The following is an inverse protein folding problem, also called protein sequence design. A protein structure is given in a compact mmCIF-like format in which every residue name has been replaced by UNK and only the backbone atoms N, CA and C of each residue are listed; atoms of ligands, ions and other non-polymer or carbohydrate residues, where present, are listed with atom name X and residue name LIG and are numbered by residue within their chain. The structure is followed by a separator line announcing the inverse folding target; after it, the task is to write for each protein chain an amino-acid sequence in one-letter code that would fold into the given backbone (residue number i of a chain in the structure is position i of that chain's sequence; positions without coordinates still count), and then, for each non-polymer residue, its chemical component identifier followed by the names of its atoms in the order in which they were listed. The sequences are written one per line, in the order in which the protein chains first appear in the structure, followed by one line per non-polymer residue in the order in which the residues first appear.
data_IF_471271184525
#
_entry.id   IF_471271184525
#
_cell.length_a   1.000
_cell.length_b   1.000
_cell.length_c   1.000
_cell.angle_alpha   90.00
_cell.angle_beta   90.00
_cell.angle_gamma   90.00
#
_symmetry.space_group_name_H-M   'P 1'
#
loop_
_entity.id
_entity.type
_entity.pdbx_description
1 polymer ?
#
# COMPACT_ATOMS: atom_id res chain seq x y z
N UNK A 1 17.44 22.88 8.32
CA UNK A 1 17.24 21.71 8.07
C UNK A 1 17.18 20.76 6.42
N UNK A 2 18.12 20.08 6.17
CA UNK A 2 17.35 19.76 4.38
C UNK A 2 17.11 18.26 4.70
N UNK A 3 16.53 17.80 3.57
CA UNK A 3 15.58 16.30 3.82
C UNK A 3 16.11 15.95 2.55
N UNK A 4 16.66 14.70 2.41
CA UNK A 4 16.77 13.91 0.89
C UNK A 4 16.52 12.31 0.98
N UNK A 5 15.13 12.12 0.43
CA UNK A 5 14.16 10.70 0.30
C UNK A 5 15.05 10.21 -0.85
N UNK A 6 14.94 8.73 -0.44
CA UNK A 6 15.68 8.06 -1.51
C UNK A 6 14.88 7.10 -1.69
N UNK A 7 14.20 6.22 -3.30
CA UNK A 7 13.97 5.04 -3.76
C UNK A 7 14.64 4.66 -4.91
N UNK A 8 14.86 3.48 -5.22
CA UNK A 8 14.78 2.46 -6.29
C UNK A 8 14.01 2.15 -6.93
N UNK A 9 12.93 1.35 -5.98
CA UNK A 9 11.64 0.80 -6.62
C UNK A 9 10.67 1.19 -6.56
N UNK A 10 10.16 2.57 -6.16
CA UNK A 10 8.79 3.50 -6.31
C UNK A 10 8.84 4.54 -7.58
N UNK A 11 8.11 4.84 -7.37
CA UNK A 11 8.07 6.38 -8.15
C UNK A 11 8.08 7.53 -7.35
N UNK A 12 9.07 8.66 -7.59
CA UNK A 12 9.46 9.60 -6.53
C UNK A 12 7.34 10.42 -6.35
N UNK A 13 6.56 9.85 -7.21
CA UNK A 13 5.13 10.59 -7.14
C UNK A 13 4.36 9.39 -6.16
N UNK A 14 5.02 8.31 -5.51
CA UNK A 14 4.16 7.51 -4.62
C UNK A 14 3.04 8.15 -3.41
N UNK A 15 2.36 7.45 -3.54
CA UNK A 15 1.16 7.80 -2.17
C UNK A 15 1.95 8.09 -1.02
N UNK A 16 2.41 7.26 -0.16
CA UNK A 16 3.53 7.64 0.59
C UNK A 16 4.47 8.42 0.77
N UNK A 17 5.15 8.20 -0.32
CA UNK A 17 6.59 8.82 -0.48
C UNK A 17 6.21 10.78 -1.09
N UNK A 18 5.40 10.68 -1.79
CA UNK A 18 5.40 11.92 -2.01
C UNK A 18 4.20 13.12 -1.42
N UNK A 19 3.10 12.40 -1.99
CA UNK A 19 1.64 12.63 -1.15
C UNK A 19 1.80 12.74 0.18
N UNK A 20 2.20 12.08 1.04
CA UNK A 20 2.14 11.51 2.20
C UNK A 20 3.52 12.42 3.15
N UNK A 21 4.46 11.66 2.95
CA UNK A 21 5.44 12.10 3.60
C UNK A 21 5.95 12.99 3.43
N UNK A 22 6.27 13.76 2.20
CA UNK A 22 7.85 14.30 1.99
C UNK A 22 6.29 15.69 1.55
N UNK A 23 5.38 15.75 1.30
CA UNK A 23 4.15 16.78 1.76
C UNK A 23 4.00 17.53 3.03
N UNK A 24 3.82 16.28 4.22
CA UNK A 24 3.86 16.63 5.35
C UNK A 24 4.77 17.48 6.18
N UNK A 25 6.09 16.83 5.42
CA UNK A 25 7.78 17.50 6.31
C UNK A 25 7.77 18.62 5.47
N UNK A 26 7.02 19.01 5.00
CA UNK A 26 7.22 20.75 4.26
C UNK A 26 6.96 21.61 5.16
N UNK A 27 5.79 21.35 5.94
CA UNK A 27 5.57 22.11 7.70
C UNK A 27 6.51 22.21 8.22
N UNK A 28 7.57 21.52 8.40
CA UNK A 28 8.91 22.17 8.92
C UNK A 28 9.93 21.87 8.29
N UNK A 29 9.96 21.92 6.77
CA UNK A 29 11.33 22.00 5.91
C UNK A 29 11.05 22.61 4.69
N UNK A 30 11.54 23.05 4.48
CA UNK A 30 11.33 24.09 3.00
C UNK A 30 12.04 23.36 1.56
N UNK A 31 13.05 22.73 2.36
CA UNK A 31 14.39 22.21 1.76
C UNK A 31 14.08 20.64 1.21
N UNK A 32 13.65 19.93 0.86
CA UNK A 32 13.75 18.82 0.26
C UNK A 32 13.45 18.11 -1.11
N UNK A 33 14.40 16.93 -1.15
CA UNK A 33 14.36 16.18 -2.27
C UNK A 33 14.60 15.21 -2.39
N UNK A 34 13.69 14.39 -3.53
CA UNK A 34 13.01 12.99 -3.70
C UNK A 34 14.19 12.57 -4.86
N UNK A 35 15.11 11.75 -4.93
CA UNK A 35 15.97 10.74 -5.69
C UNK A 35 15.09 9.64 -5.84
N UNK A 36 14.69 9.69 -7.43
CA UNK A 36 13.99 8.05 -7.55
C UNK A 36 13.66 7.51 -8.97
N UNK A 37 12.87 6.66 -9.28
CA UNK A 37 13.02 6.48 -10.71
C UNK A 37 12.04 7.39 -11.59
N UNK A 38 12.38 8.31 -12.14
CA UNK A 38 11.98 9.31 -12.78
C UNK A 38 12.15 10.04 -14.54
N UNK A 39 11.50 10.01 -15.38
CA UNK A 39 12.19 9.94 -16.52
C UNK A 39 12.74 11.53 -17.01
N UNK A 40 12.55 12.66 -16.00
CA UNK A 40 13.24 13.70 -16.58
C UNK A 40 14.26 14.03 -15.34
N UNK A 41 15.82 13.99 -15.52
CA UNK A 41 16.32 14.45 -14.62
C UNK A 41 16.22 15.40 -13.57
N UNK A 42 15.71 16.61 -13.75
CA UNK A 42 15.08 17.31 -13.00
C UNK A 42 13.72 17.86 -12.48
N UNK A 43 13.04 18.01 -11.58
CA UNK A 43 11.56 18.83 -11.61
C UNK A 43 11.54 19.41 -10.04
N UNK A 44 10.34 20.27 -9.80
CA UNK A 44 10.22 20.56 -9.07
C UNK A 44 8.65 20.42 -8.80
N UNK A 45 8.08 19.93 -7.86
CA UNK A 45 6.48 19.86 -7.93
C UNK A 45 6.40 19.87 -6.77
N UNK A 46 5.56 21.04 -6.44
CA UNK A 46 4.56 21.71 -4.95
C UNK A 46 5.51 22.13 -3.84
N UNK A 47 6.73 22.46 -4.36
CA UNK A 47 8.02 23.14 -3.89
C UNK A 47 9.17 22.16 -3.37
N UNK A 48 8.76 20.54 -3.97
CA UNK A 48 9.38 19.58 -3.73
C UNK A 48 10.49 19.41 -4.64
N UNK A 49 11.58 19.12 -4.78
CA UNK A 49 12.65 18.74 -5.61
C UNK A 49 12.42 17.33 -6.03
N UNK A 50 12.57 17.12 -7.55
CA UNK A 50 12.78 15.43 -7.96
C UNK A 50 14.13 15.62 -8.36
N UNK A 51 14.72 14.62 -8.62
CA UNK A 51 15.76 13.82 -8.82
C UNK A 51 15.77 12.79 -9.74
N UNK A 52 15.66 12.75 -11.05
CA UNK A 52 15.23 11.44 -11.82
C UNK A 52 16.74 10.42 -11.95
N UNK A 53 16.47 9.03 -11.60
CA UNK A 53 17.78 8.03 -11.96
C UNK A 53 16.62 7.53 -12.86
N UNK A 54 17.40 6.43 -13.73
CA UNK A 54 16.55 5.52 -14.47
C UNK A 54 16.50 4.62 -13.56
N UNK A 55 14.93 4.20 -14.54
CA UNK A 55 14.03 3.07 -14.16
C UNK A 55 14.45 1.83 -14.18
N UNK A 56 14.66 1.30 -13.08
CA UNK A 56 15.10 -0.01 -13.13
C UNK A 56 14.14 -1.37 -13.44
N UNK A 57 14.54 -1.95 -14.39
CA UNK A 57 13.83 -3.35 -15.38
C UNK A 57 13.41 -3.91 -14.14
N UNK A 58 14.28 -4.81 -13.18
CA UNK A 58 14.33 -5.46 -12.07
C UNK A 58 14.87 -5.44 -10.88
N UNK A 59 14.62 -6.16 -9.83
CA UNK A 59 15.88 -6.19 -8.84
C UNK A 59 17.22 -5.98 -8.78
N UNK A 60 17.60 -6.25 -10.15
CA UNK A 60 19.40 -6.55 -10.37
C UNK A 60 19.52 -5.10 -10.61
N UNK A 61 18.46 -5.24 -11.55
CA UNK A 61 18.73 -3.71 -11.68
C UNK A 61 18.61 -2.54 -10.62
N UNK A 62 17.55 -2.59 -9.78
CA UNK A 62 18.12 -1.81 -8.48
C UNK A 62 19.33 -2.19 -7.84
N UNK A 63 19.57 -2.99 -7.84
CA UNK A 63 21.38 -3.35 -7.35
C UNK A 63 22.08 -2.22 -8.26
N UNK A 64 22.12 -2.67 -9.21
CA UNK A 64 23.40 -1.60 -10.52
C UNK A 64 23.22 0.22 -10.00
N UNK A 65 21.86 0.40 -9.96
CA UNK A 65 21.49 1.78 -9.59
C UNK A 65 22.14 2.28 -8.15
N UNK A 66 22.82 1.06 -7.16
CA UNK A 66 22.84 1.73 -6.11
C UNK A 66 24.01 2.77 -6.02
N UNK A 67 25.01 2.89 -6.60
CA UNK A 67 25.76 3.69 -6.94
C UNK A 67 25.68 5.00 -7.16
N UNK A 68 24.87 5.39 -8.21
CA UNK A 68 24.48 6.34 -8.91
C UNK A 68 23.38 7.29 -7.55
N UNK A 69 22.50 6.17 -7.08
CA UNK A 69 21.65 7.14 -6.31
C UNK A 69 22.17 7.53 -4.85
N UNK A 70 23.47 6.84 -4.29
CA UNK A 70 24.22 6.94 -2.88
C UNK A 70 25.09 7.82 -3.83
N UNK A 71 25.21 8.50 -4.99
CA UNK A 71 26.23 9.73 -5.43
C UNK A 71 25.35 11.03 -5.08
N UNK A 72 24.48 10.92 -5.83
CA UNK A 72 23.29 11.86 -6.01
C UNK A 72 22.63 12.26 -4.86
N UNK A 73 22.82 11.52 -3.87
CA UNK A 73 22.18 11.58 -2.33
C UNK A 73 23.25 12.54 -1.58
N UNK A 74 24.87 11.95 -1.47
CA UNK A 74 25.55 12.51 -1.09
C UNK A 74 26.07 13.79 -1.65
N UNK A 75 25.59 14.66 -2.89
CA UNK A 75 26.27 15.60 -3.64
C UNK A 75 24.47 16.84 -2.95
N UNK A 76 23.60 16.17 -2.72
CA UNK A 76 22.39 16.99 -1.56
C UNK A 76 23.17 17.27 -0.55
N UNK A 77 23.92 16.63 0.11
CA UNK A 77 24.46 17.58 1.82
C UNK A 77 23.20 17.57 2.40
N UNK A 78 22.50 16.70 2.86
CA UNK A 78 21.25 17.11 3.53
C UNK A 78 21.62 16.38 5.06
N UNK A 79 20.79 16.93 5.87
CA UNK A 79 20.71 16.59 6.97
C UNK A 79 20.64 15.37 7.89
N UNK A 80 19.28 14.79 6.86
CA UNK A 80 18.16 13.65 6.70
C UNK A 80 18.49 13.08 5.47
N UNK A 81 18.52 11.64 6.00
CA UNK A 81 18.32 11.27 4.53
C UNK A 81 17.29 9.85 5.40
N UNK A 82 16.43 9.78 4.56
CA UNK A 82 15.05 8.71 4.33
C UNK A 82 15.00 8.22 3.41
N UNK A 83 15.02 6.28 3.49
CA UNK A 83 15.15 5.28 2.56
C UNK A 83 14.14 4.63 1.88
N UNK A 84 13.24 4.06 1.35
CA UNK A 84 12.35 3.47 1.51
C UNK A 84 12.64 1.80 0.76
N UNK A 85 13.62 1.63 -0.21
CA UNK A 85 13.61 0.37 -0.41
C UNK A 85 15.02 -0.36 -0.08
N UNK A 86 14.78 -1.82 0.75
CA UNK A 86 15.39 -2.69 1.52
C UNK A 86 16.79 -3.20 0.88
N UNK A 87 17.04 -2.78 -0.70
CA UNK A 87 18.47 -2.43 -1.22
C UNK A 87 19.65 -1.57 -1.28
N UNK A 88 19.10 -0.64 -0.73
CA UNK A 88 19.41 0.71 -0.19
C UNK A 88 20.15 0.55 0.83
N UNK A 89 19.83 -0.08 1.82
CA UNK A 89 20.71 -0.97 3.27
C UNK A 89 22.13 -1.16 2.88
N UNK A 90 22.74 -1.33 1.85
CA UNK A 90 23.66 -1.99 1.57
C UNK A 90 24.71 -1.20 1.51
N UNK A 91 24.32 0.52 0.70
CA UNK A 91 25.18 1.51 0.48
C UNK A 91 25.05 2.84 1.53
N UNK A 92 23.48 2.45 1.92
CA UNK A 92 23.34 3.97 2.78
C UNK A 92 24.37 4.40 3.76
N UNK A 93 25.06 3.74 4.30
CA UNK A 93 26.26 3.67 4.81
C UNK A 93 27.19 5.08 4.82
N UNK A 94 27.78 4.36 3.26
CA UNK A 94 28.66 5.79 2.69
C UNK A 94 28.33 6.76 2.56
N UNK A 95 26.72 7.39 2.78
CA UNK A 95 26.41 8.66 2.74
C UNK A 95 26.99 9.15 4.57
N UNK A 96 27.13 8.06 5.35
CA UNK A 96 27.06 8.45 6.58
C UNK A 96 29.02 8.52 6.86
N UNK A 97 29.64 7.35 6.18
CA UNK A 97 30.96 7.88 6.02
C UNK A 97 31.88 9.25 5.39
N UNK A 98 31.16 9.90 4.45
CA UNK A 98 31.20 11.13 3.60
C UNK A 98 30.29 12.18 4.36
N UNK A 99 29.67 12.07 4.71
CA UNK A 99 28.79 13.14 6.14
C UNK A 99 28.27 12.88 7.43
N UNK A 100 29.25 12.59 8.40
CA UNK A 100 29.06 12.56 9.15
C UNK A 100 28.28 12.69 10.06
N UNK A 101 27.90 14.06 10.02
CA UNK A 101 26.79 14.56 10.80
C UNK A 101 25.26 14.19 10.43
N UNK A 102 25.27 13.36 9.43
CA UNK A 102 23.74 13.16 8.66
C UNK A 102 23.15 11.88 9.60
N UNK A 103 21.28 11.78 9.66
CA UNK A 103 20.85 11.20 10.11
C UNK A 103 20.33 10.31 9.04
N UNK A 104 20.46 9.01 9.40
CA UNK A 104 19.45 8.21 8.23
C UNK A 104 18.31 7.38 8.90
N UNK A 105 16.99 7.37 8.20
CA UNK A 105 15.98 6.86 8.38
C UNK A 105 15.73 5.70 7.38
N UNK A 106 15.30 4.81 7.60
CA UNK A 106 15.11 3.47 7.19
C UNK A 106 13.50 3.23 7.46
N UNK A 107 12.63 3.54 5.93
CA UNK A 107 10.99 3.35 6.40
C UNK A 107 11.02 2.02 5.68
N UNK A 108 10.72 0.89 6.50
CA UNK A 108 10.24 -0.60 6.07
C UNK A 108 8.54 -1.27 5.42
N UNK A 109 8.52 -1.10 4.51
CA UNK A 109 7.09 -1.18 3.98
C UNK A 109 6.30 -2.45 4.03
N UNK A 110 8.19 -3.30 4.04
CA UNK A 110 6.99 -5.16 3.82
C UNK A 110 8.36 -5.82 4.46
N UNK A 111 7.46 -6.82 4.86
CA UNK A 111 8.30 -8.28 5.60
C UNK A 111 9.30 -8.77 4.63
N UNK A 112 10.40 -8.13 4.19
CA UNK A 112 11.60 -8.58 3.12
C UNK A 112 11.57 -10.33 3.26
N UNK A 113 11.75 -10.95 4.56
CA UNK A 113 12.13 -12.14 4.63
C UNK A 113 10.79 -13.21 4.01
N UNK A 114 9.66 -12.77 4.08
CA UNK A 114 8.38 -13.40 3.88
C UNK A 114 8.19 -13.25 1.96
N UNK A 115 8.89 -11.82 1.74
CA UNK A 115 9.14 -11.62 0.14
C UNK A 115 9.89 -12.70 -0.39
N UNK A 116 10.90 -13.25 0.44
CA UNK A 116 11.87 -13.61 -0.47
C UNK A 116 11.28 -15.37 -0.36
N UNK A 117 11.00 -15.63 0.56
CA UNK A 117 10.17 -17.05 0.97
C UNK A 117 8.76 -17.26 0.05
N UNK A 118 8.24 -16.42 -0.46
CA UNK A 118 7.05 -16.71 -1.59
C UNK A 118 7.46 -16.51 -2.81
N UNK A 119 8.99 -15.84 -2.98
CA UNK A 119 9.46 -15.55 -4.67
C UNK A 119 9.42 -16.62 -5.54
N UNK A 120 8.96 -16.71 -6.42
CA UNK A 120 9.01 -17.77 -7.68
C UNK A 120 10.46 -17.48 -8.05
N UNK A 121 10.92 -16.26 -8.13
CA UNK A 121 12.40 -16.52 -8.70
C UNK A 121 13.28 -16.79 -8.16
N UNK A 122 13.18 -16.70 -6.93
CA UNK A 122 14.46 -17.48 -5.75
C UNK A 122 14.40 -19.00 -5.88
N UNK A 123 15.21 -19.90 -6.20
CA UNK A 123 15.34 -21.52 -6.28
C UNK A 123 14.90 -21.90 -5.20
N UNK A 124 13.70 -22.94 -4.60
CA UNK A 124 13.49 -23.60 -3.88
C UNK A 124 14.48 -23.91 -3.20
N UNK A 125 15.53 -24.83 -3.76
CA UNK A 125 16.46 -25.52 -2.52
C UNK A 125 17.07 -24.13 -1.81
N UNK A 126 17.54 -23.37 -2.51
CA UNK A 126 18.48 -21.64 -1.90
C UNK A 126 17.29 -21.16 -1.08
N UNK A 127 16.20 -21.03 -1.05
CA UNK A 127 15.41 -20.17 -0.61
C UNK A 127 14.89 -20.02 1.13
N UNK A 128 14.91 -21.20 1.65
CA UNK A 128 15.38 -20.69 3.02
C UNK A 128 16.66 -20.18 3.44
N UNK A 129 17.61 -20.28 2.87
CA UNK A 129 18.53 -19.58 3.16
C UNK A 129 19.01 -18.37 2.92
N UNK A 130 18.72 -17.92 1.79
CA UNK A 130 18.09 -16.38 0.91
C UNK A 130 17.34 -16.04 2.35
N UNK A 131 16.61 -16.59 2.63
CA UNK A 131 15.86 -15.81 3.19
C UNK A 131 16.24 -15.71 5.10
N UNK A 132 17.33 -16.37 5.32
CA UNK A 132 17.66 -15.94 6.57
C UNK A 132 18.79 -14.87 6.52
N UNK A 133 19.33 -15.08 5.18
CA UNK A 133 20.69 -14.05 5.07
C UNK A 133 19.81 -12.93 5.02
N UNK A 134 18.93 -12.68 4.10
CA UNK A 134 17.92 -11.11 3.59
C UNK A 134 17.57 -10.65 5.57
N UNK A 135 17.26 -11.71 6.01
CA UNK A 135 16.80 -11.26 7.99
C UNK A 135 17.91 -10.82 8.30
N UNK A 136 18.74 -11.64 8.39
CA UNK A 136 20.23 -11.32 9.25
C UNK A 136 20.63 -9.99 9.08
N UNK A 137 21.08 -9.99 7.23
CA UNK A 137 21.80 -8.97 7.11
C UNK A 137 20.35 -7.53 7.36
N UNK A 138 19.55 -7.65 6.89
CA UNK A 138 18.84 -6.65 7.10
C UNK A 138 18.77 -5.71 8.64
N UNK A 139 18.49 -6.82 10.07
CA UNK A 139 18.43 -6.79 11.13
C UNK A 139 20.19 -6.19 11.48
N UNK A 140 21.15 -6.87 11.26
CA UNK A 140 22.43 -6.49 11.15
C UNK A 140 22.84 -5.15 11.08
N UNK A 141 22.85 -4.40 10.20
CA UNK A 141 22.61 -2.98 8.85
C UNK A 141 21.92 -2.02 9.60
N UNK A 142 21.35 -2.43 9.80
CA UNK A 142 19.53 -1.57 10.34
C UNK A 142 20.05 -1.12 11.98
N UNK A 143 20.32 -1.62 12.78
CA UNK A 143 21.36 -1.73 14.06
C UNK A 143 22.05 0.03 13.52
N UNK A 144 22.67 0.08 12.80
CA UNK A 144 23.75 1.38 12.55
C UNK A 144 22.74 2.58 11.70
N UNK A 145 21.86 2.54 11.86
CA UNK A 145 20.36 4.19 11.59
C UNK A 145 20.35 4.54 12.72
N UNK A 146 19.98 5.84 12.68
CA UNK A 146 19.34 6.43 13.53
C UNK A 146 18.09 6.15 13.62
N UNK A 147 17.31 6.10 12.85
CA UNK A 147 15.55 5.62 12.87
C UNK A 147 15.64 4.76 12.23
N UNK A 148 14.49 4.14 12.37
CA UNK A 148 14.18 3.00 11.78
C UNK A 148 12.06 3.28 11.84
N UNK A 149 11.56 3.51 10.44
CA UNK A 149 9.47 3.21 10.63
C UNK A 149 9.45 2.29 9.63
N UNK A 150 8.53 1.52 10.53
CA UNK A 150 7.49 0.60 9.92
C UNK A 150 6.18 0.67 9.33
N UNK A 151 5.72 -0.47 8.40
CA UNK A 151 4.59 0.35 7.81
C UNK A 151 3.51 -0.42 8.78
N UNK A 152 3.92 -1.39 9.46
CA UNK A 152 2.68 -2.09 10.01
C UNK A 152 3.71 -2.34 11.65
N UNK A 153 3.10 -3.15 12.81
CA UNK A 153 3.44 -3.52 14.20
C UNK A 153 3.72 -4.93 13.90
N UNK A 154 3.52 -6.05 12.75
CA UNK A 154 4.09 -7.10 12.71
C UNK A 154 6.12 -6.75 12.37
N UNK A 155 5.56 -6.01 11.16
CA UNK A 155 7.31 -5.54 10.75
C UNK A 155 8.21 -5.12 11.77
N UNK A 156 7.54 -3.98 12.93
CA UNK A 156 8.32 -3.30 13.89
C UNK A 156 8.45 -4.14 14.71
N UNK A 157 7.85 -5.26 15.47
CA UNK A 157 8.21 -6.34 16.24
C UNK A 157 10.06 -6.72 15.80
N UNK A 158 10.31 -7.42 14.71
CA UNK A 158 11.54 -7.60 14.10
C UNK A 158 12.56 -6.50 14.37
N UNK A 159 12.25 -5.22 14.53
CA UNK A 159 13.27 -4.54 15.17
C UNK A 159 13.44 -3.92 16.66
N UNK A 160 12.30 -4.18 17.51
CA UNK A 160 12.55 -4.07 18.64
C UNK A 160 13.30 -4.67 19.48
N UNK A 161 14.04 -5.77 19.22
CA UNK A 161 15.62 -6.25 19.88
C UNK A 161 16.50 -5.24 19.16
N UNK A 162 16.72 -4.61 18.37
CA UNK A 162 18.02 -3.81 17.59
C UNK A 162 17.76 -2.75 17.95
N UNK A 163 16.72 -2.11 17.58
CA UNK A 163 16.92 -0.28 18.54
C UNK A 163 15.74 0.49 18.91
N UNK A 164 16.11 1.19 19.68
CA UNK A 164 15.17 1.71 20.36
C UNK A 164 14.54 2.58 19.59
N UNK A 165 14.91 2.65 18.64
CA UNK A 165 14.41 4.10 17.52
C UNK A 165 13.51 3.58 16.37
N UNK A 166 12.31 3.07 16.96
CA UNK A 166 11.61 2.47 15.85
C UNK A 166 10.44 2.52 16.21
N UNK A 167 9.75 3.26 15.43
CA UNK A 167 7.80 3.87 15.36
C UNK A 167 7.39 3.24 13.89
N UNK A 168 5.87 3.04 14.64
CA UNK A 168 5.01 2.63 13.34
C UNK A 168 4.58 4.03 13.03
N UNK A 169 4.55 4.12 11.19
CA UNK A 169 4.06 5.16 10.61
C UNK A 169 3.27 4.49 9.32
N UNK A 170 2.00 4.15 9.72
CA UNK A 170 0.62 3.18 9.10
C UNK A 170 0.47 3.98 7.95
N UNK A 171 0.47 3.63 6.66
CA UNK A 171 0.19 3.93 5.45
C UNK A 171 -1.48 4.02 5.20
N UNK A 172 -2.31 5.05 6.46
CA UNK A 172 -3.67 5.02 6.32
C UNK A 172 -3.95 6.20 5.11
N UNK A 173 -5.02 6.22 4.90
CA UNK A 173 -5.60 7.09 4.04
C UNK A 173 -5.32 8.46 4.79
N UNK A 174 -5.38 9.72 3.41
CA UNK A 174 -5.56 11.57 3.70
C UNK A 174 -7.29 11.12 3.54
N UNK A 175 -7.71 11.65 4.68
CA UNK A 175 -9.32 11.86 5.12
C UNK A 175 -9.35 12.87 4.13
N UNK A 176 -10.20 12.68 2.92
CA UNK A 176 -11.13 13.55 2.27
C UNK A 176 -12.30 13.32 2.34
N UNK A 177 -13.55 13.70 3.12
CA UNK A 177 -14.97 12.92 3.42
C UNK A 177 -15.19 14.06 2.51
N UNK A 178 -15.45 13.54 1.34
CA UNK A 178 -17.12 14.20 0.21
C UNK A 178 -18.19 13.32 0.37
N UNK A 179 -18.94 13.57 1.43
CA UNK A 179 -19.70 12.67 1.62
C UNK A 179 -21.08 13.09 0.43
N UNK A 180 -20.66 12.36 -0.38
CA UNK A 180 -21.76 12.71 -1.78
C UNK A 180 -22.46 11.49 -1.54
N UNK A 181 -23.67 11.71 -1.46
CA UNK A 181 -24.73 11.62 -1.05
C UNK A 181 -25.96 11.90 -2.34
N UNK A 182 -24.98 12.16 -3.37
CA UNK A 182 -26.08 12.66 -4.50
C UNK A 182 -25.33 12.07 -5.84
N UNK A 183 -24.37 11.05 -5.59
CA UNK A 183 -23.60 10.19 -6.58
C UNK A 183 -24.67 8.88 -6.71
N UNK A 184 -24.95 8.71 -8.15
CA UNK A 184 -25.69 7.38 -8.74
C UNK A 184 -24.60 6.37 -8.60
N UNK A 185 -24.97 5.13 -7.49
CA UNK A 185 -24.26 4.25 -7.76
C UNK A 185 -24.72 3.30 -9.12
N UNK A 186 -23.65 3.08 -9.86
CA UNK A 186 -23.43 2.42 -11.07
C UNK A 186 -22.58 1.43 -10.90
N UNK A 187 -22.60 0.73 -9.96
CA UNK A 187 -21.61 -0.52 -9.38
C UNK A 187 -22.27 -0.94 -8.57
N UNK A 188 -22.23 -2.25 -8.32
CA UNK A 188 -22.90 -3.43 -7.46
C UNK A 188 -21.53 -3.10 -6.48
N UNK A 189 -20.74 -3.41 -6.82
CA UNK A 189 -19.41 -4.24 -6.41
C UNK A 189 -18.17 -3.33 -7.02
N UNK A 190 -16.98 -3.05 -6.67
CA UNK A 190 -15.57 -2.72 -6.74
C UNK A 190 -14.64 -3.31 -6.25
N UNK A 191 -13.79 -3.62 -7.10
CA UNK A 191 -12.22 -3.67 -6.63
C UNK A 191 -11.21 -3.42 -7.29
N UNK A 192 -10.49 -2.61 -6.63
CA UNK A 192 -9.41 -1.65 -6.49
C UNK A 192 -7.99 -1.75 -6.58
N UNK A 193 -6.94 -1.77 -7.32
CA UNK A 193 -5.27 -2.17 -7.82
C UNK A 193 -5.30 -3.10 -8.13
N UNK A 194 -3.78 -3.53 -7.86
CA UNK A 194 -3.46 -4.71 -8.75
C UNK A 194 -4.15 -6.16 -9.14
N UNK A 195 -4.58 -6.65 -10.03
CA UNK A 195 -5.39 -7.37 -10.22
C UNK A 195 -4.70 -9.00 -10.59
N UNK A 196 -4.53 -9.59 -9.06
CA UNK A 196 -3.67 -11.26 -9.35
C UNK A 196 -4.67 -12.10 -8.85
N UNK A 197 -4.48 -13.07 -9.10
CA UNK A 197 -4.98 -14.78 -8.34
C UNK A 197 -4.93 -14.66 -6.85
N UNK A 198 -3.45 -14.29 -6.46
CA UNK A 198 -3.25 -14.45 -5.05
C UNK A 198 -4.35 -13.01 -4.04
N UNK A 199 -4.77 -11.81 -5.20
CA UNK A 199 -5.65 -11.26 -4.57
C UNK A 199 -7.12 -11.41 -4.71
N UNK A 200 -7.89 -12.79 -4.94
CA UNK A 200 -8.82 -13.11 -5.02
C UNK A 200 -9.74 -12.89 -6.41
N UNK A 201 -8.96 -12.37 -7.15
CA UNK A 201 -9.47 -12.11 -8.35
C UNK A 201 -10.40 -13.06 -9.09
N UNK A 202 -9.89 -14.13 -9.21
CA UNK A 202 -10.87 -15.22 -9.53
C UNK A 202 -12.09 -15.66 -8.74
N UNK A 203 -11.58 -15.89 -7.17
CA UNK A 203 -12.79 -15.93 -6.52
C UNK A 203 -14.05 -15.30 -6.50
N UNK A 204 -13.21 -13.63 -6.63
CA UNK A 204 -14.53 -12.83 -6.73
C UNK A 204 -15.66 -13.25 -8.16
N UNK A 205 -15.02 -13.75 -9.12
CA UNK A 205 -15.47 -14.13 -10.36
C UNK A 205 -16.75 -14.87 -10.61
N UNK A 206 -15.85 -16.15 -9.43
CA UNK A 206 -16.44 -17.26 -8.93
C UNK A 206 -18.25 -17.07 -8.21
N UNK A 207 -17.40 -15.85 -7.48
CA UNK A 207 -18.82 -15.27 -6.89
C UNK A 207 -20.07 -14.68 -7.52
N UNK A 208 -19.45 -14.14 -8.73
CA UNK A 208 -20.09 -13.29 -9.46
C UNK A 208 -20.92 -14.49 -10.31
N UNK A 209 -20.45 -15.15 -10.47
CA UNK A 209 -21.35 -16.61 -11.72
C UNK A 209 -22.02 -17.64 -10.21
N UNK A 210 -21.66 -17.52 -9.14
CA UNK A 210 -23.30 -18.19 -8.03
C UNK A 210 -24.44 -16.84 -8.12
N UNK A 211 -24.02 -15.56 -7.82
CA UNK A 211 -24.82 -14.64 -7.46
C UNK A 211 -25.81 -14.24 -9.08
N UNK A 212 -25.24 -14.50 -9.86
CA UNK A 212 -26.13 -14.20 -11.47
C UNK A 212 -26.96 -15.69 -11.65
N UNK A 213 -26.27 -16.89 -11.25
CA UNK A 213 -27.74 -18.17 -11.42
C UNK A 213 -28.89 -17.70 -10.33
N UNK A 214 -29.30 -16.66 -9.89
CA UNK A 214 -30.16 -15.68 -9.22
C UNK A 214 -30.71 -14.97 -9.88
N UNK A 215 -31.85 -14.76 -10.81
CA UNK A 215 -32.84 -14.01 -11.74
C UNK A 215 -32.85 -12.42 -11.06
N UNK A 216 -32.84 -12.52 -9.94
CA UNK A 216 -32.51 -11.22 -9.13
C UNK A 216 -30.99 -10.22 -9.10
N UNK A 217 -30.12 -11.22 -9.74
CA UNK A 217 -28.67 -10.81 -9.33
C UNK A 217 -27.94 -10.99 -11.24
N UNK A 218 -28.74 -11.13 -12.05
CA UNK A 218 -28.27 -11.30 -13.18
C UNK A 218 -27.76 -10.18 -14.06
N UNK A 219 -28.33 -9.08 -13.63
CA UNK A 219 -27.19 -7.89 -14.08
C UNK A 219 -26.39 -7.38 -13.01
N UNK A 220 -26.14 -8.11 -12.22
CA UNK A 220 -25.12 -7.90 -11.12
C UNK A 220 -23.94 -6.81 -11.56
N UNK A 221 -23.17 -5.74 -11.63
CA UNK A 221 -22.23 -4.95 -12.26
C UNK A 221 -21.08 -4.53 -11.32
N UNK A 222 -19.71 -5.20 -11.72
CA UNK A 222 -18.66 -5.62 -10.87
C UNK A 222 -17.37 -4.71 -11.61
N UNK A 223 -16.72 -4.35 -11.18
CA UNK A 223 -16.11 -3.17 -11.39
C UNK A 223 -14.48 -3.61 -10.98
N UNK A 224 -13.64 -3.76 -11.81
CA UNK A 224 -12.24 -4.15 -11.35
C UNK A 224 -11.39 -2.76 -11.80
N UNK A 225 -10.62 -1.89 -10.83
CA UNK A 225 -10.09 -0.63 -11.15
C UNK A 225 -8.66 -1.29 -11.03
N UNK A 226 -7.54 -0.83 -12.21
CA UNK A 226 -6.58 -0.87 -12.20
C UNK A 226 -5.76 -2.59 -12.76
N UNK A 227 -4.72 -2.13 -12.59
CA UNK A 227 -4.25 -2.93 -13.91
C UNK A 227 -3.91 -4.35 -13.45
N UNK A 228 -3.93 -5.36 -14.69
CA UNK A 228 -3.74 -6.83 -14.27
C UNK A 228 -1.84 -6.74 -13.59
N UNK A 229 -1.57 -7.55 -13.02
CA UNK A 229 -0.61 -7.90 -12.43
C UNK A 229 0.65 -8.57 -13.07
N UNK A 230 0.40 -9.61 -14.03
CA UNK A 230 0.62 -10.31 -15.02
C UNK A 230 -0.29 -11.18 -16.06
N UNK A 231 0.94 -11.24 -17.34
CA UNK A 231 -0.44 -11.58 -18.23
C UNK A 231 -0.64 -12.83 -18.32
N UNK A 232 -0.44 -13.98 -17.20
CA UNK A 232 -1.28 -15.61 -16.89
C UNK A 232 -2.89 -15.44 -16.30
N UNK A 233 -2.12 -13.89 -15.28
CA UNK A 233 -3.63 -13.96 -14.76
C UNK A 233 -4.48 -12.90 -15.44
N UNK A 234 -4.44 -12.19 -16.29
CA UNK A 234 -5.10 -11.91 -17.59
C UNK A 234 -6.27 -13.14 -18.05
N UNK A 235 -5.13 -13.92 -18.16
CA UNK A 235 -6.07 -15.01 -19.70
C UNK A 235 -6.36 -15.78 -18.83
N UNK A 236 -6.60 -16.45 -17.21
CA UNK A 236 -6.86 -17.29 -16.53
C UNK A 236 -8.52 -16.31 -16.18
N UNK A 237 -8.52 -15.43 -16.00
CA UNK A 237 -9.98 -14.46 -15.78
C UNK A 237 -10.59 -14.30 -17.19
N UNK A 238 -9.88 -14.09 -17.95
CA UNK A 238 -10.37 -13.40 -19.26
C UNK A 238 -11.28 -15.13 -19.76
N UNK A 239 -10.53 -16.21 -19.91
CA UNK A 239 -10.91 -17.51 -20.32
C UNK A 239 -11.99 -18.15 -19.20
N UNK A 240 -12.21 -17.56 -17.71
CA UNK A 240 -12.93 -17.74 -16.88
C UNK A 240 -14.14 -16.73 -16.82
N UNK A 241 -14.37 -15.33 -17.22
CA UNK A 241 -15.37 -15.10 -17.40
C UNK A 241 -16.00 -15.11 -19.30
N UNK A 242 -15.32 -15.73 -20.26
CA UNK A 242 -16.02 -16.43 -21.13
C UNK A 242 -16.80 -17.85 -21.16
N UNK A 243 -15.92 -18.69 -20.68
CA UNK A 243 -16.81 -20.01 -20.47
C UNK A 243 -18.34 -19.83 -19.57
N UNK A 244 -18.22 -18.42 -18.76
CA UNK A 244 -19.45 -18.67 -17.78
C UNK A 244 -20.21 -17.34 -17.93
N UNK A 245 -20.22 -16.96 -19.32
CA UNK A 245 -21.04 -15.37 -19.93
C UNK A 245 -20.94 -14.22 -18.87
N UNK A 246 -20.06 -14.08 -18.48
CA UNK A 246 -19.31 -12.88 -17.46
C UNK A 246 -19.10 -11.85 -18.20
N UNK A 247 -19.14 -11.82 -19.33
CA UNK A 247 -18.66 -10.47 -19.95
C UNK A 247 -19.65 -9.06 -19.72
N UNK A 248 -21.19 -9.17 -19.39
CA UNK A 248 -22.07 -7.76 -19.15
C UNK A 248 -22.27 -8.16 -17.86
N UNK A 249 -21.30 -8.56 -17.03
CA UNK A 249 -21.63 -8.46 -15.62
C UNK A 249 -20.29 -7.52 -14.97
N UNK A 250 -18.73 -8.03 -15.93
CA UNK A 250 -17.51 -7.54 -15.38
C UNK A 250 -17.27 -6.41 -16.56
N UNK A 251 -16.25 -5.60 -15.69
CA UNK A 251 -15.63 -4.35 -16.04
C UNK A 251 -13.80 -4.34 -15.76
N UNK A 252 -13.26 -3.81 -16.48
CA UNK A 252 -12.12 -3.71 -16.46
C UNK A 252 -11.63 -2.24 -17.03
N UNK A 253 -11.20 -1.34 -16.05
CA UNK A 253 -10.28 -0.12 -16.39
C UNK A 253 -9.28 0.07 -16.97
N UNK A 254 -8.36 -1.05 -16.26
CA UNK A 254 -6.85 -0.95 -16.65
C UNK A 254 -6.55 -0.03 -15.30
N UNK A 255 -5.09 0.80 -15.52
CA UNK A 255 -4.84 1.76 -14.99
C UNK A 255 -5.33 2.68 -14.77
N UNK A 256 -5.70 3.80 -14.13
CA UNK A 256 -6.10 4.80 -14.17
C UNK A 256 -5.45 5.53 -13.08
N UNK A 257 -6.13 6.91 -13.13
CA UNK A 257 -5.08 8.27 -12.05
C UNK A 257 -5.47 7.86 -10.50
N UNK A 258 -5.65 8.20 -9.81
CA UNK A 258 -5.85 7.93 -7.98
C UNK A 258 -7.40 9.05 -7.87
N UNK A 259 -7.54 10.04 -8.38
CA UNK A 259 -8.83 10.89 -8.60
C UNK A 259 -9.93 9.87 -9.12
N UNK A 260 -9.62 9.29 -10.34
CA UNK A 260 -10.54 8.60 -11.25
C UNK A 260 -11.41 7.12 -10.37
N UNK A 261 -9.78 6.65 -9.69
CA UNK A 261 -10.41 5.76 -8.68
C UNK A 261 -11.25 5.41 -7.52
N UNK A 262 -11.16 7.48 -7.24
CA UNK A 262 -12.18 7.94 -6.25
C UNK A 262 -13.34 7.92 -6.50
N UNK A 263 -13.75 8.31 -8.10
CA UNK A 263 -15.07 8.23 -8.42
C UNK A 263 -15.76 7.25 -8.79
N UNK A 264 -14.68 5.64 -8.88
CA UNK A 264 -15.19 4.59 -9.27
C UNK A 264 -15.63 4.23 -7.63
N UNK A 265 -15.33 4.56 -6.80
CA UNK A 265 -15.33 4.02 -5.47
C UNK A 265 -16.62 4.86 -5.06
N UNK A 266 -16.88 6.02 -5.49
CA UNK A 266 -18.28 6.78 -4.79
C UNK A 266 -19.32 6.08 -5.88
N UNK A 267 -19.20 5.97 -7.06
CA UNK A 267 -20.19 5.03 -7.59
C UNK A 267 -20.51 3.27 -7.55
N UNK A 268 -19.66 3.37 -6.14
CA UNK A 268 -20.25 1.70 -6.05
C UNK A 268 -20.71 1.56 -4.89
N UNK A 269 -21.48 0.79 -4.63
CA UNK A 269 -22.16 -0.23 -3.38
C UNK A 269 -20.93 -0.72 -2.37
N UNK A 270 -20.11 -1.75 -2.46
CA UNK A 270 -19.71 -2.59 -1.63
C UNK A 270 -17.55 -2.94 -2.44
N UNK A 271 -17.19 -2.12 -1.57
CA UNK A 271 -15.61 -2.65 -1.81
C UNK A 271 -15.15 -4.07 -1.23
N UNK A 272 -14.53 -4.92 -2.25
CA UNK A 272 -13.55 -5.91 -1.58
C UNK A 272 -12.16 -6.38 -1.46
N UNK A 273 -11.84 -7.24 -0.44
CA UNK A 273 -10.66 -7.09 -0.39
C UNK A 273 -10.04 -8.87 0.27
N UNK A 274 -10.32 -9.95 -1.27
CA UNK A 274 -10.64 -11.36 -0.40
C UNK A 274 -9.45 -11.51 -1.00
N UNK A 275 -8.13 -11.02 -0.26
CA UNK A 275 -6.48 -11.59 -0.22
C UNK A 275 -6.76 -13.09 0.19
N UNK A 276 -5.92 -13.76 -0.66
CA UNK A 276 -6.19 -15.07 -0.51
C UNK A 276 -5.09 -15.57 1.00
N UNK A 277 -5.12 -16.55 1.81
CA UNK A 277 -4.45 -16.35 3.24
C UNK A 277 -2.88 -16.82 2.76
N UNK A 278 -1.91 -15.87 2.06
CA UNK A 278 -0.31 -15.70 1.42
C UNK A 278 0.26 -15.14 2.94
N UNK A 279 1.43 -16.02 3.12
CA UNK A 279 1.84 -15.06 4.60
C UNK A 279 2.42 -13.78 4.70
N UNK A 280 2.56 -13.18 3.56
CA UNK A 280 2.71 -11.63 3.44
C UNK A 280 1.53 -10.87 4.07
N UNK A 281 0.01 -11.54 3.60
CA UNK A 281 -0.89 -10.57 4.03
C UNK A 281 -1.65 -11.32 5.20
N UNK A 282 -0.87 -12.26 6.61
CA UNK A 282 -1.14 -12.24 7.36
C UNK A 282 -0.45 -11.06 8.37
N UNK A 283 0.32 -9.92 7.49
CA UNK A 283 1.03 -9.40 8.24
C UNK A 283 0.95 -7.90 7.55
N UNK A 284 1.01 -7.61 6.59
CA UNK A 284 0.88 -6.87 5.26
C UNK A 284 -0.45 -5.91 5.50
N UNK A 285 -0.59 -4.02 5.78
CA UNK A 285 -1.98 -3.73 6.19
C UNK A 285 -2.19 -3.51 4.53
N UNK A 286 -3.09 -4.07 4.27
CA UNK A 286 -3.81 -3.43 2.74
C UNK A 286 -4.59 -1.90 3.01
N UNK A 287 -3.91 -1.06 2.08
CA UNK A 287 -4.81 0.30 2.39
C UNK A 287 -6.34 0.57 1.76
N UNK A 288 -5.88 -0.60 0.85
CA UNK A 288 -7.49 -0.22 0.22
C UNK A 288 -8.94 -0.19 0.64
N UNK A 289 -8.65 -1.00 2.33
CA UNK A 289 -9.82 -0.91 3.07
C UNK A 289 -10.05 0.13 3.65
N UNK A 290 -8.77 1.21 3.89
CA UNK A 290 -9.27 2.50 4.16
C UNK A 290 -9.90 3.55 3.38
N UNK A 291 -9.46 3.11 2.02
CA UNK A 291 -9.71 3.84 0.82
C UNK A 291 -11.55 3.58 0.81
N UNK A 292 -12.22 2.43 0.71
CA UNK A 292 -12.98 1.99 0.65
C UNK A 292 -14.34 3.07 1.88
N UNK A 293 -13.79 2.66 3.23
CA UNK A 293 -14.15 3.58 4.64
C UNK A 293 -13.68 4.68 4.13
N UNK A 294 -12.86 5.36 3.89
CA UNK A 294 -12.85 7.02 3.80
C UNK A 294 -14.24 7.44 2.48
N UNK A 295 -14.85 6.58 1.70
CA UNK A 295 -15.62 6.65 0.58
C UNK A 295 -17.47 6.50 0.99
N UNK A 296 -17.49 6.04 2.27
CA UNK A 296 -18.67 5.26 3.08
C UNK A 296 -19.30 3.94 2.12
N UNK A 297 -18.31 3.27 1.25
CA UNK A 297 -18.56 1.88 1.22
C UNK A 297 -18.10 0.79 2.14
N UNK A 298 -18.95 0.08 2.37
CA UNK A 298 -18.55 -1.09 3.52
C UNK A 298 -18.11 -1.89 2.67
N UNK A 299 -16.92 -2.24 3.32
CA UNK A 299 -16.19 -3.94 3.07
C UNK A 299 -16.35 -5.17 3.37
N UNK A 300 -16.13 -6.12 2.23
CA UNK A 300 -16.24 -7.04 2.61
C UNK A 300 -14.89 -7.50 2.30
N UNK A 301 -13.93 -7.90 3.32
CA UNK A 301 -12.63 -8.79 3.48
C UNK A 301 -12.38 -9.77 4.44
N UNK A 302 -11.00 -10.74 3.66
CA UNK A 302 -10.79 -11.62 4.43
C UNK A 302 -10.42 -11.47 5.58
N UNK A 303 -10.77 -12.98 6.47
CA UNK A 303 -10.34 -12.97 7.79
C UNK A 303 -8.99 -12.78 8.05
N UNK A 304 -8.41 -12.61 7.59
CA UNK A 304 -6.80 -12.54 7.86
C UNK A 304 -6.36 -11.21 8.64
N UNK A 305 -5.78 -11.26 10.05
CA UNK A 305 -5.60 -10.10 10.89
C UNK A 305 -5.25 -8.59 10.51
N UNK A 306 -4.56 -8.45 9.48
CA UNK A 306 -4.60 -6.83 9.00
C UNK A 306 -5.94 -6.34 8.43
N UNK A 307 -6.89 -7.28 8.06
CA UNK A 307 -8.28 -6.76 7.57
C UNK A 307 -9.22 -7.12 8.25
N UNK A 308 -9.59 -7.91 9.13
CA UNK A 308 -10.41 -8.58 9.84
C UNK A 308 -10.66 -7.48 11.07
N UNK A 309 -9.51 -6.86 11.89
CA UNK A 309 -9.21 -6.07 12.82
C UNK A 309 -9.44 -4.62 12.46
N UNK A 310 -9.53 -4.26 11.49
CA UNK A 310 -10.01 -2.78 11.11
C UNK A 310 -11.55 -2.51 10.49
N UNK A 311 -12.48 -3.78 9.85
CA UNK A 311 -13.43 -4.10 9.65
C UNK A 311 -14.06 -4.70 10.76
N UNK A 312 -14.01 -5.24 11.89
CA UNK A 312 -14.85 -5.34 13.15
C UNK A 312 -14.40 -4.62 14.04
N UNK A 313 -13.64 -3.73 14.25
CA UNK A 313 -13.60 -2.25 15.32
C UNK A 313 -14.20 -1.38 15.25
N UNK A 314 -14.89 -0.85 14.02
CA UNK A 314 -15.93 -0.35 13.49
C UNK A 314 -17.41 -1.02 12.80
N UNK A 315 -17.27 -2.10 13.11
CA UNK A 315 -18.55 -2.47 12.32
C UNK A 315 -18.42 -2.11 10.77
N UNK A 316 -17.42 -2.10 10.24
CA UNK A 316 -17.28 -1.03 9.17
C UNK A 316 -17.81 -2.24 7.38
N UNK A 317 -17.63 -2.95 7.79
CA UNK A 317 -18.22 -4.51 6.91
C UNK A 317 -17.94 -5.83 7.17
N UNK A 318 -17.81 -6.80 6.09
CA UNK A 318 -17.98 -8.16 6.76
C UNK A 318 -16.80 -8.81 6.40
N UNK A 319 -17.13 -9.99 7.35
CA UNK A 319 -15.37 -10.55 7.43
C UNK A 319 -15.77 -11.87 6.78
N UNK A 320 -14.87 -12.56 6.04
CA UNK A 320 -15.41 -13.68 4.98
C UNK A 320 -14.14 -14.57 4.82
N UNK A 321 -14.19 -15.79 4.66
CA UNK A 321 -13.48 -16.64 3.99
C UNK A 321 -13.04 -16.44 2.71
N UNK A 322 -11.58 -16.04 2.18
CA UNK A 322 -11.43 -15.88 1.00
C UNK A 322 -11.57 -17.00 0.14
N UNK A 323 -11.48 -18.46 0.67
CA UNK A 323 -11.22 -19.66 -0.17
C UNK A 323 -12.81 -19.87 -0.38
N UNK A 324 -13.75 -19.37 0.06
CA UNK A 324 -15.12 -19.84 0.16
C UNK A 324 -15.90 -18.82 -0.90
N UNK A 325 -16.22 -18.98 -2.17
CA UNK A 325 -16.93 -18.70 -2.83
C UNK A 325 -18.30 -18.27 -3.19
N UNK A 326 -18.52 -19.17 -2.14
CA UNK A 326 -20.02 -19.15 -1.90
C UNK A 326 -20.54 -18.44 -0.22
N UNK A 327 -19.57 -18.11 0.44
CA UNK A 327 -19.50 -17.39 1.70
C UNK A 327 -19.41 -15.66 1.00
N UNK A 328 -18.72 -15.50 0.03
CA UNK A 328 -18.35 -14.21 -0.61
C UNK A 328 -19.58 -14.13 -1.24
N UNK A 329 -20.09 -15.10 -2.04
CA UNK A 329 -21.71 -14.36 -2.51
C UNK A 329 -22.75 -14.31 -1.73
N UNK A 330 -22.80 -15.22 -0.77
CA UNK A 330 -23.94 -14.77 0.30
C UNK A 330 -23.91 -13.89 0.79
N UNK A 331 -22.72 -13.36 1.18
CA UNK A 331 -22.32 -12.14 2.08
C UNK A 331 -22.43 -10.77 1.02
N UNK A 332 -22.28 -10.61 0.10
CA UNK A 332 -22.68 -9.95 -1.35
C UNK A 332 -23.95 -9.67 -1.29
N UNK A 333 -24.54 -11.19 -1.37
CA UNK A 333 -25.90 -10.72 -1.68
C UNK A 333 -27.03 -9.86 -0.41
N UNK A 334 -26.54 -10.52 1.06
CA UNK A 334 -26.68 -10.16 2.08
C UNK A 334 -26.45 -8.63 2.08
N UNK A 335 -25.60 -7.55 1.68
CA UNK A 335 -24.98 -6.49 1.71
C UNK A 335 -26.21 -5.32 1.03
N UNK A 336 -26.38 -6.21 -0.61
CA UNK A 336 -27.59 -5.70 -1.72
C UNK A 336 -28.66 -5.70 -1.49
N UNK A 337 -29.08 -6.39 0.28
CA UNK A 337 -30.65 -6.55 -0.04
C UNK A 337 -31.17 -5.93 1.06
N UNK A 338 -30.08 -5.20 1.95
CA UNK A 338 -30.04 -4.17 2.39
C UNK A 338 -29.58 -3.03 2.31
N UNK A 339 -29.94 -2.10 1.82
CA UNK A 339 -29.48 -0.34 1.88
C UNK A 339 -29.33 0.17 2.78
N UNK A 340 -30.20 0.20 4.57
CA UNK A 340 -29.99 0.21 5.59
C UNK A 340 -28.74 0.12 6.63
N UNK A 341 -28.53 -1.12 5.97
CA UNK A 341 -27.11 -1.98 6.54
C UNK A 341 -25.67 -1.50 5.82
N UNK A 342 -25.91 -1.35 4.39
CA UNK A 342 -24.80 -0.66 3.53
C UNK A 342 -24.48 0.51 3.95
N UNK A 343 -25.38 1.62 4.18
CA UNK A 343 -25.32 3.01 4.72
C UNK A 343 -25.24 2.74 6.30
N UNK A 344 -25.31 2.00 6.92
CA UNK A 344 -24.83 1.81 8.55
C UNK A 344 -23.52 1.66 8.50
N UNK A 345 -23.20 0.53 7.92
CA UNK A 345 -21.17 0.13 7.59
C UNK A 345 -20.44 1.45 7.18
N UNK A 346 -20.99 2.02 6.10
CA UNK A 346 -20.61 2.87 5.17
C UNK A 346 -20.47 4.09 6.05
N UNK A 347 -21.23 4.57 7.00
CA UNK A 347 -20.95 5.71 7.96
C UNK A 347 -20.08 5.28 8.94
N UNK A 348 -19.86 3.89 9.16
CA UNK A 348 -18.93 3.13 10.42
C UNK A 348 -17.62 3.53 10.38
N UNK A 349 -17.78 3.13 8.92
CA UNK A 349 -16.19 3.29 7.58
C UNK A 349 -15.60 4.75 7.95
N UNK A 350 -16.68 6.07 7.63
CA UNK A 350 -16.32 6.94 7.83
C UNK A 350 -15.61 7.81 9.16
N UNK A 351 -16.39 7.00 10.26
CA UNK A 351 -16.01 7.63 11.40
C UNK A 351 -14.63 6.93 11.89
N UNK A 352 -14.15 5.46 11.62
CA UNK A 352 -13.18 4.77 11.50
C UNK A 352 -11.92 5.59 11.06
N UNK A 353 -12.06 6.13 10.05
CA UNK A 353 -11.12 7.25 9.80
C UNK A 353 -11.48 8.74 10.04
N UNK A 354 -12.33 9.06 10.40
CA UNK A 354 -12.13 10.90 10.93
C UNK A 354 -11.77 10.19 12.10
N UNK A 355 -11.80 9.32 12.98
CA UNK A 355 -11.51 9.13 14.16
C UNK A 355 -10.12 8.59 14.46
N UNK A 356 -9.69 7.28 13.62
CA UNK A 356 -8.34 6.71 14.35
C UNK A 356 -7.77 6.31 12.78
N UNK A 357 -7.83 5.98 11.61
CA UNK A 357 -7.56 5.77 10.42
C UNK A 357 -6.96 6.23 9.60
N UNK A 358 -6.51 7.47 9.90
CA UNK A 358 -6.24 8.48 8.38
C UNK A 358 -4.66 9.15 8.96
N UNK A 359 -4.50 9.64 7.97
CA UNK A 359 -2.80 10.01 7.53
C UNK A 359 -2.49 11.18 8.89
N UNK A 360 -3.83 12.23 9.21
CA UNK A 360 -3.15 13.11 10.14
C UNK A 360 -2.40 12.94 11.45
N UNK A 361 -2.95 11.56 11.87
CA UNK A 361 -2.55 11.07 13.40
C UNK A 361 -1.19 10.59 12.75
N UNK A 362 -0.58 9.50 11.71
CA UNK A 362 0.44 9.58 11.38
C UNK A 362 1.40 10.32 10.29
N UNK A 363 0.93 11.52 10.46
CA UNK A 363 1.80 12.58 10.20
C UNK A 363 2.09 13.10 11.33
N UNK A 364 1.69 13.89 12.40
CA UNK A 364 2.11 14.14 13.85
C UNK A 364 3.27 13.29 14.16
N UNK A 365 3.33 11.88 14.58
CA UNK A 365 4.32 11.19 14.31
C UNK A 365 5.20 11.34 13.70
N UNK A 366 5.10 11.22 12.37
CA UNK A 366 6.51 11.91 11.48
C UNK A 366 7.44 12.98 12.04
N UNK A 367 6.32 13.40 11.81
CA UNK A 367 7.29 15.40 12.08
C UNK A 367 7.97 15.27 13.43
N UNK A 368 7.15 14.71 14.43
CA UNK A 368 8.20 14.24 15.70
C UNK A 368 9.26 13.52 15.36
N UNK A 369 9.34 12.53 14.91
CA UNK A 369 10.61 12.01 14.21
C UNK A 369 11.36 12.81 13.65
N UNK A 370 11.12 13.89 12.73
CA UNK A 370 12.24 14.41 12.27
C UNK A 370 13.00 15.95 13.09
N UNK A 371 11.80 16.25 13.71
CA UNK A 371 11.81 17.17 15.20
C UNK A 371 13.15 16.69 15.66
N UNK A 372 12.43 15.77 16.34
CA UNK A 372 13.78 15.03 17.30
C UNK A 372 15.03 14.88 16.50
N UNK A 373 15.28 14.45 15.39
CA UNK A 373 16.32 14.14 14.32
C UNK A 373 17.07 15.41 13.99
N UNK A 374 16.42 16.28 13.54
CA UNK A 374 16.94 17.55 13.39
C UNK A 374 17.39 18.68 14.78
N UNK A 375 17.07 18.10 15.75
CA UNK A 375 17.53 18.93 16.69
C UNK A 375 16.52 20.20 16.29
N UNK A 376 14.98 19.78 16.53
CA UNK A 376 14.19 20.75 16.47
C UNK A 376 13.38 20.88 17.92
N UNK A 377 13.59 21.77 18.67
CA UNK A 377 12.91 21.90 20.36
C UNK A 377 10.92 22.02 19.56
N UNK A 378 10.39 20.94 20.33
CA UNK A 378 9.24 21.44 20.62
C UNK A 378 8.92 22.58 20.87
N UNK A 379 8.70 23.74 20.67
CA UNK A 379 7.60 24.95 21.30
C UNK A 379 6.15 24.84 21.37
#
# INVERSE_FOLDING_TARGET
MKICILTTGHSPFDSRIFYKQANSLKKICDDITIIGPYDKEFEIVSGIKIKGIPKPKDLKGRFFILDLIIEKAIEERADIYHFHDFEIIYKALRIRRKLPNSKIIYDVHEHYPDMVRMSKKVPKPIRALTTLMVDKSELFISKKFDFIITADEAVKDRFNNISESVEVIHNYTQFNAIKNDLIKKEYDIIYQGGITIERGALQILKAIKILKSNPKYENIKMVFVGPFGYAKCKDILMKYISENDLESNIIFTGRVDHDIVREYMYKSKIGLVPLLPEPKYFKNIPTKQFEYMSCGIPVIGSYMPPIKRYITAYNSGIVINPLDEVDIAENIAKLLMDEDLIKCMGDNGIKAISEEFNWKQEEEKLINIYKVLGGISNE
#
